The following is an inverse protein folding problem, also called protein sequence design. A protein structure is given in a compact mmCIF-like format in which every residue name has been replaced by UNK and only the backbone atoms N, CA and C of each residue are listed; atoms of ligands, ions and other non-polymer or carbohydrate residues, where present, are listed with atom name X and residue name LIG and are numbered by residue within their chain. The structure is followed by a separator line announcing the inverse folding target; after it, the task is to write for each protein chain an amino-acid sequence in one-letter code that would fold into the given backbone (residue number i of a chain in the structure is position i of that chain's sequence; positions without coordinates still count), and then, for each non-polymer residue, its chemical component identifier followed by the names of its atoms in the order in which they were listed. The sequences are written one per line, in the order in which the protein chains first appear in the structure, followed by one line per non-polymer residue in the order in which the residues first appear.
data_IF_752466017528
#
_entry.id   IF_752466017528
#
_cell.length_a   1.000
_cell.length_b   1.000
_cell.length_c   1.000
_cell.angle_alpha   90.00
_cell.angle_beta   90.00
_cell.angle_gamma   90.00
#
_symmetry.space_group_name_H-M   'P 1'
#
loop_
_entity.id
_entity.type
_entity.pdbx_description
1 polymer ?
#
# COMPACT_ATOMS: atom_id res chain seq x y z
N UNK A 1 -36.39 34.24 27.09
CA UNK A 1 -35.45 34.73 26.02
C UNK A 1 -34.51 33.99 25.84
N UNK A 2 -33.94 32.76 25.17
CA UNK A 2 -33.12 31.85 24.93
C UNK A 2 -32.81 32.58 23.68
N UNK A 3 -31.37 33.61 23.21
CA UNK A 3 -30.73 33.54 21.94
C UNK A 3 -30.01 32.92 21.75
N UNK A 4 -30.16 31.42 21.24
CA UNK A 4 -29.27 30.46 20.50
C UNK A 4 -28.58 31.89 19.25
N UNK A 5 -27.30 31.95 19.76
CA UNK A 5 -26.32 32.30 18.82
C UNK A 5 -25.75 31.42 17.59
N UNK A 6 -26.47 30.81 16.84
CA UNK A 6 -25.90 29.55 15.86
C UNK A 6 -24.76 30.85 15.03
N UNK A 7 -23.74 30.86 15.76
CA UNK A 7 -22.27 31.13 14.97
C UNK A 7 -22.44 29.97 13.70
N UNK A 8 -22.50 30.98 12.23
CA UNK A 8 -22.65 30.04 11.56
C UNK A 8 -20.83 29.45 11.26
N UNK A 9 -21.17 28.25 11.39
CA UNK A 9 -19.78 27.59 11.50
C UNK A 9 -18.68 27.99 10.13
N UNK A 10 -18.34 28.94 9.70
CA UNK A 10 -17.19 29.26 8.68
C UNK A 10 -16.29 28.40 8.44
N UNK A 11 -16.42 27.18 7.68
CA UNK A 11 -15.80 26.27 7.18
C UNK A 11 -14.31 26.95 7.14
N UNK A 12 -13.28 26.93 7.98
CA UNK A 12 -11.53 26.70 7.58
C UNK A 12 -10.82 25.94 7.17
N UNK A 13 -10.26 26.50 5.86
CA UNK A 13 -9.47 25.80 5.10
C UNK A 13 -7.91 25.75 5.44
N UNK A 14 -7.73 26.60 6.49
CA UNK A 14 -6.31 26.18 7.10
C UNK A 14 -5.76 24.68 7.88
N UNK A 15 -4.59 24.46 7.82
CA UNK A 15 -3.80 23.15 8.25
C UNK A 15 -3.82 23.38 9.79
N UNK A 16 -4.65 22.01 10.72
CA UNK A 16 -4.45 22.20 11.79
C UNK A 16 -2.94 22.52 12.36
N UNK A 17 -2.62 22.35 13.52
CA UNK A 17 -1.65 22.66 14.31
C UNK A 17 -0.73 21.23 13.90
N UNK A 18 -1.15 19.85 14.23
CA UNK A 18 -0.87 18.93 13.97
C UNK A 18 -0.53 18.34 12.51
N UNK A 19 -1.27 19.09 11.69
CA UNK A 19 -0.98 18.87 10.24
C UNK A 19 -0.06 19.63 9.99
N UNK A 20 0.17 20.76 10.32
CA UNK A 20 1.23 21.70 10.13
C UNK A 20 2.65 21.08 10.91
N UNK A 21 2.82 20.23 11.92
CA UNK A 21 3.40 19.49 12.59
C UNK A 21 4.49 17.96 11.51
N UNK A 22 3.30 17.70 10.95
CA UNK A 22 2.91 16.67 10.10
C UNK A 22 4.04 17.24 8.59
N UNK A 23 3.34 18.10 7.98
CA UNK A 23 4.54 18.64 6.54
C UNK A 23 5.50 19.34 7.47
N UNK A 24 5.93 19.78 8.15
CA UNK A 24 7.25 20.05 8.84
C UNK A 24 8.43 18.32 8.98
N UNK A 25 7.67 17.75 9.73
CA UNK A 25 8.48 16.39 9.43
C UNK A 25 8.69 15.66 8.05
N UNK A 26 7.51 15.88 7.31
CA UNK A 26 8.07 15.12 5.79
C UNK A 26 9.17 15.97 5.22
N UNK A 27 8.81 17.41 5.78
CA UNK A 27 9.61 18.18 4.70
C UNK A 27 11.53 17.84 5.28
N UNK A 28 11.43 17.92 6.42
CA UNK A 28 12.76 17.44 7.25
C UNK A 28 13.57 16.38 6.51
N UNK A 29 12.50 14.58 6.66
CA UNK A 29 12.87 14.05 6.05
C UNK A 29 13.41 13.73 4.64
N UNK A 30 12.39 14.95 3.77
CA UNK A 30 12.84 15.22 2.49
C UNK A 30 14.04 15.65 2.20
N UNK A 31 14.58 16.73 2.75
CA UNK A 31 15.51 17.52 2.68
C UNK A 31 16.87 16.43 3.09
N UNK A 32 16.44 15.50 4.07
CA UNK A 32 17.40 14.88 4.09
C UNK A 32 18.09 13.61 3.78
N UNK A 33 17.12 12.98 2.88
CA UNK A 33 17.32 11.87 2.41
C UNK A 33 16.52 11.73 0.62
N UNK A 34 15.98 13.25 -0.03
CA UNK A 34 16.01 13.45 -1.50
C UNK A 34 16.74 14.33 -1.98
N UNK A 35 17.92 14.22 -1.62
CA UNK A 35 18.47 15.74 -2.45
C UNK A 35 18.98 15.25 -3.87
N UNK A 36 19.10 16.32 -4.61
CA UNK A 36 19.44 16.04 -6.23
C UNK A 36 20.54 14.55 -6.71
N UNK A 37 21.23 14.28 -5.72
CA UNK A 37 21.99 13.27 -5.83
C UNK A 37 21.55 12.40 -5.33
N UNK A 38 21.03 12.12 -4.23
CA UNK A 38 20.25 10.93 -3.81
C UNK A 38 19.27 10.22 -4.09
N UNK A 39 18.18 11.31 -5.33
CA UNK A 39 17.26 10.94 -6.00
C UNK A 39 17.88 10.10 -7.34
N UNK A 40 18.61 11.22 -7.90
CA UNK A 40 19.77 10.31 -8.75
C UNK A 40 20.34 8.86 -8.44
N UNK A 41 20.95 8.81 -7.84
CA UNK A 41 21.35 7.27 -7.17
C UNK A 41 20.18 6.85 -6.92
N UNK A 42 19.14 6.68 -6.38
CA UNK A 42 17.84 5.79 -6.69
C UNK A 42 17.35 5.80 -7.88
N UNK A 43 17.32 6.64 -8.58
CA UNK A 43 16.89 6.31 -9.99
C UNK A 43 18.17 5.21 -10.74
N UNK A 44 18.86 5.03 -10.70
CA UNK A 44 19.79 4.13 -11.26
C UNK A 44 19.90 3.30 -10.47
N UNK A 45 19.84 3.15 -9.63
CA UNK A 45 19.81 2.02 -8.58
C UNK A 45 17.94 1.44 -9.08
N UNK A 46 17.19 2.11 -9.09
CA UNK A 46 15.65 0.98 -9.42
C UNK A 46 15.25 1.28 -8.46
N UNK A 47 15.72 1.89 -6.94
CA UNK A 47 15.17 1.61 -5.58
C UNK A 47 15.25 3.06 -4.48
N UNK A 48 14.53 3.40 -3.98
CA UNK A 48 14.84 4.37 -2.66
C UNK A 48 16.06 3.50 -1.65
N UNK A 49 16.73 4.63 -1.17
CA UNK A 49 17.83 3.81 -0.13
C UNK A 49 17.26 3.19 1.06
N UNK A 50 17.77 2.29 1.51
CA UNK A 50 17.36 1.17 2.76
C UNK A 50 17.51 2.46 3.74
N UNK A 51 18.03 3.78 3.84
CA UNK A 51 18.21 4.97 5.00
C UNK A 51 17.26 5.34 4.83
N UNK A 52 16.73 5.95 3.70
CA UNK A 52 15.46 6.39 3.89
C UNK A 52 14.07 5.47 4.22
N UNK A 53 13.55 4.43 3.61
CA UNK A 53 13.07 3.37 3.71
C UNK A 53 12.90 3.59 5.49
N UNK A 54 14.20 3.23 6.23
CA UNK A 54 14.01 2.75 7.67
C UNK A 54 13.72 4.13 8.25
N UNK A 55 14.02 5.44 7.72
CA UNK A 55 13.83 6.65 8.68
C UNK A 55 12.43 7.06 8.14
N UNK A 56 11.75 6.55 6.91
CA UNK A 56 10.29 6.46 6.35
C UNK A 56 9.19 5.45 7.68
N UNK A 57 9.45 4.36 7.54
CA UNK A 57 9.48 3.43 8.92
C UNK A 57 9.39 4.23 10.41
N UNK A 58 10.46 4.77 10.65
CA UNK A 58 11.09 4.82 12.25
C UNK A 58 10.36 6.20 12.62
N UNK A 59 9.97 7.30 11.62
CA UNK A 59 9.49 8.55 11.68
C UNK A 59 7.76 8.05 12.21
N UNK A 60 6.76 6.68 11.56
CA UNK A 60 5.54 6.19 11.71
C UNK A 60 5.01 6.59 10.76
N UNK A 61 5.66 7.10 9.74
CA UNK A 61 4.40 7.40 8.27
C UNK A 61 3.70 6.01 7.91
N UNK A 62 4.45 4.77 7.58
CA UNK A 62 3.84 4.10 7.26
C UNK A 62 2.64 3.24 8.11
N UNK A 63 2.41 3.88 9.08
CA UNK A 63 1.13 3.13 9.82
C UNK A 63 0.07 3.70 10.43
N UNK A 64 0.06 5.73 9.43
CA UNK A 64 -0.99 6.84 9.64
C UNK A 64 -1.92 5.82 9.09
N UNK A 65 -3.30 5.97 9.22
CA UNK A 65 -4.12 5.68 8.61
C UNK A 65 -4.50 4.08 8.71
N UNK A 66 -4.09 2.90 9.30
CA UNK A 66 -4.38 2.20 10.50
C UNK A 66 -4.88 2.04 11.66
N UNK A 67 -5.60 1.19 11.92
CA UNK A 67 -6.40 1.12 12.92
C UNK A 67 -5.51 0.81 14.13
N UNK A 68 -5.73 0.95 15.69
CA UNK A 68 -4.92 0.36 16.67
C UNK A 68 -4.76 -0.68 16.61
N UNK A 69 -5.72 -1.52 16.90
CA UNK A 69 -5.94 -2.95 16.42
C UNK A 69 -4.89 -3.67 15.78
N UNK A 70 -4.12 -3.16 14.79
CA UNK A 70 -2.92 -3.40 14.07
C UNK A 70 -1.65 -2.59 14.26
N UNK A 71 -1.78 -2.17 15.32
CA UNK A 71 -0.25 -1.02 15.63
C UNK A 71 -0.40 0.16 14.86
N UNK A 72 -1.46 0.65 14.04
CA UNK A 72 -1.51 1.72 13.55
C UNK A 72 -1.84 3.08 14.35
N UNK A 73 -2.02 3.99 13.26
CA UNK A 73 -1.91 5.48 13.87
C UNK A 73 -3.39 5.87 13.00
N UNK A 74 -4.33 5.53 13.83
CA UNK A 74 -5.80 6.60 13.24
C UNK A 74 -5.79 7.73 12.43
N UNK A 75 -6.04 8.16 11.27
CA UNK A 75 -5.69 9.78 10.98
C UNK A 75 -7.18 9.63 9.33
N UNK A 76 -7.38 10.95 9.67
CA UNK A 76 -8.71 10.79 8.80
C UNK A 76 -7.50 11.01 7.48
N UNK A 77 -8.70 10.88 6.10
CA UNK A 77 -8.37 10.79 5.09
C UNK A 77 -7.87 12.32 4.51
N UNK A 78 -8.32 13.19 5.01
CA UNK A 78 -7.74 14.74 4.37
C UNK A 78 -6.45 14.78 4.85
N UNK A 79 -5.73 14.14 5.87
CA UNK A 79 -4.76 14.14 6.35
C UNK A 79 -4.12 13.45 5.93
N UNK A 80 -4.27 12.31 5.91
CA UNK A 80 -3.40 11.07 4.88
C UNK A 80 -3.38 11.78 3.11
N UNK A 81 -4.23 12.28 2.66
CA UNK A 81 -4.28 12.96 1.35
C UNK A 81 -3.27 14.35 1.87
N UNK A 82 -3.27 15.17 2.82
CA UNK A 82 -1.96 15.86 3.11
C UNK A 82 -0.24 15.45 3.38
N UNK A 83 -0.62 14.44 3.71
CA UNK A 83 0.89 13.64 3.49
C UNK A 83 1.28 13.47 2.05
N UNK A 84 0.23 12.55 1.30
CA UNK A 84 0.71 11.94 0.67
C UNK A 84 1.27 13.51 -0.46
N UNK A 85 0.38 14.42 -0.77
CA UNK A 85 0.81 15.68 -1.63
C UNK A 85 2.03 15.88 -0.80
N UNK A 86 2.35 16.44 0.56
CA UNK A 86 3.50 16.44 0.20
C UNK A 86 4.93 15.86 0.50
N UNK A 87 4.70 14.59 0.21
CA UNK A 87 5.79 13.86 0.29
C UNK A 87 6.06 13.44 -0.64
N UNK A 88 5.33 13.65 -1.48
CA UNK A 88 5.56 13.77 -3.88
C UNK A 88 6.16 15.03 -3.95
N UNK A 89 5.78 16.35 -3.33
CA UNK A 89 5.98 17.42 -3.46
C UNK A 89 7.46 17.65 -2.92
N UNK A 90 7.55 16.86 -2.03
CA UNK A 90 8.97 17.40 -1.49
C UNK A 90 10.07 16.26 -2.00
N UNK A 91 9.50 15.18 -1.93
CA UNK A 91 10.66 14.63 -2.42
C UNK A 91 11.04 14.35 -3.86
N UNK A 92 10.33 14.89 -4.83
CA UNK A 92 10.61 15.25 -6.43
C UNK A 92 10.39 13.46 -7.16
N UNK A 93 10.46 12.46 -6.30
CA UNK A 93 10.56 11.16 -6.73
C UNK A 93 8.95 10.83 -6.44
N UNK A 94 8.45 9.65 -7.30
CA UNK A 94 8.05 8.84 -6.36
C UNK A 94 8.38 7.62 -6.00
N UNK A 95 7.37 7.42 -4.93
CA UNK A 95 7.98 6.68 -3.57
C UNK A 95 7.29 5.49 -3.75
N UNK A 96 7.44 3.88 -3.50
CA UNK A 96 6.64 2.82 -3.06
C UNK A 96 5.61 2.69 -2.28
N UNK A 97 5.56 3.71 -1.31
CA UNK A 97 5.46 3.85 0.26
C UNK A 97 3.75 3.44 0.01
N UNK A 98 2.80 4.37 -0.69
CA UNK A 98 1.73 4.48 -0.62
C UNK A 98 1.08 3.22 -1.25
N UNK A 99 1.62 2.79 -2.08
CA UNK A 99 0.74 1.59 -2.48
C UNK A 99 1.26 0.44 -1.53
N UNK A 100 2.24 0.53 -1.04
CA UNK A 100 2.10 -0.77 0.31
C UNK A 100 1.33 -0.20 1.37
N UNK A 101 1.16 0.51 1.33
CA UNK A 101 0.04 1.46 2.78
C UNK A 101 -1.66 0.75 2.33
N UNK A 102 -1.45 1.22 1.02
CA UNK A 102 -3.08 0.98 0.55
C UNK A 102 -3.28 -0.61 0.44
N UNK A 103 -2.49 -1.45 0.41
CA UNK A 103 -2.17 -2.94 0.59
C UNK A 103 -2.32 -3.61 2.07
N UNK A 104 -1.75 -3.20 2.90
CA UNK A 104 -1.83 -2.78 4.55
C UNK A 104 -3.51 -2.12 5.41
N UNK A 105 -3.95 -1.23 4.40
CA UNK A 105 -5.44 -0.96 4.49
C UNK A 105 -6.22 -1.82 4.40
N UNK A 106 -6.10 -2.24 3.21
CA UNK A 106 -6.82 -3.42 2.78
C UNK A 106 -7.00 -5.06 4.17
N UNK A 107 -5.74 -5.15 4.17
CA UNK A 107 -5.33 -6.41 4.70
C UNK A 107 -5.93 -5.65 6.35
N UNK A 108 -5.70 -4.61 6.82
CA UNK A 108 -6.39 -4.40 8.30
C UNK A 108 -7.86 -4.44 8.73
N UNK A 109 -8.41 -4.14 7.11
CA UNK A 109 -10.04 -3.81 7.05
C UNK A 109 -10.32 -5.20 7.33
N UNK A 110 -10.38 -6.19 6.08
CA UNK A 110 -10.53 -7.31 5.48
C UNK A 110 -10.00 -8.86 5.82
N UNK A 111 -8.75 -8.64 6.40
CA UNK A 111 -8.18 -9.63 6.60
C UNK A 111 -8.48 -10.45 8.19
N UNK A 112 -8.46 -10.92 8.78
CA UNK A 112 -8.58 -11.80 10.07
C UNK A 112 -7.42 -11.27 10.89
N UNK A 113 -7.80 -11.39 12.54
CA UNK A 113 -6.33 -10.58 13.30
C UNK A 113 -4.93 -11.44 13.28
N UNK A 114 -4.65 -13.05 12.59
CA UNK A 114 -4.09 -13.37 12.25
C UNK A 114 -3.45 -13.00 10.90
N UNK A 115 -4.23 -12.83 9.81
CA UNK A 115 -3.36 -11.81 9.01
C UNK A 115 -3.47 -10.61 8.88
N UNK A 116 -3.65 -9.83 9.55
CA UNK A 116 -3.67 -8.42 10.10
C UNK A 116 -2.05 -8.54 10.85
N UNK A 117 -1.88 -9.26 11.83
CA UNK A 117 -0.58 -9.32 12.11
C UNK A 117 0.46 -9.11 11.86
N UNK A 118 0.55 -9.81 10.59
CA UNK A 118 1.78 -9.64 9.56
C UNK A 118 2.13 -8.04 8.89
N UNK A 119 1.01 -6.94 9.25
CA UNK A 119 1.82 -6.25 9.06
C UNK A 119 2.59 -5.59 10.10
N UNK A 120 2.65 -5.68 11.09
CA UNK A 120 3.66 -5.00 12.38
C UNK A 120 5.18 -5.64 12.01
N UNK A 121 4.56 -7.43 12.06
CA UNK A 121 5.75 -8.46 12.51
C UNK A 121 6.80 -8.21 11.13
N UNK A 122 6.08 -7.53 9.72
CA UNK A 122 7.20 -7.56 9.06
C UNK A 122 7.73 -5.88 8.89
N UNK A 123 6.81 -5.52 9.20
CA UNK A 123 7.47 -4.11 9.23
C UNK A 123 8.64 -3.41 10.07
N UNK A 124 8.51 -4.52 11.09
CA UNK A 124 9.64 -4.75 12.37
C UNK A 124 10.50 -5.02 11.66
N UNK A 125 10.53 -6.60 10.76
CA UNK A 125 11.79 -7.02 10.41
C UNK A 125 12.57 -6.44 9.42
N UNK A 126 11.85 -5.24 8.41
CA UNK A 126 12.40 -5.50 7.36
C UNK A 126 12.44 -3.67 7.01
N UNK A 127 11.53 -2.94 7.73
CA UNK A 127 11.51 -1.65 7.57
C UNK A 127 10.38 -1.02 6.22
N UNK A 128 10.33 -2.02 5.49
CA UNK A 128 9.80 -1.72 3.76
C UNK A 128 8.74 -1.99 3.54
N UNK A 129 7.98 -1.77 2.71
CA UNK A 129 6.44 -2.47 2.41
C UNK A 129 5.98 -3.93 2.50
N UNK A 130 4.92 -4.30 3.21
CA UNK A 130 4.96 -5.72 3.90
C UNK A 130 4.21 -6.28 2.63
N UNK A 131 3.06 -5.76 2.12
CA UNK A 131 2.46 -6.45 1.01
C UNK A 131 2.22 -5.60 -0.58
N UNK A 132 1.93 -6.05 -1.65
CA UNK A 132 1.57 -5.35 -2.80
C UNK A 132 0.24 -5.94 -3.09
N UNK A 133 -0.83 -5.06 -3.87
CA UNK A 133 -2.22 -5.38 -4.21
C UNK A 133 -2.11 -5.83 -5.78
N UNK A 134 -2.39 -6.83 -5.78
CA UNK A 134 -2.44 -7.83 -7.56
C UNK A 134 -3.86 -7.48 -7.53
N UNK A 135 -4.08 -6.67 -8.64
CA UNK A 135 -5.58 -6.76 -9.08
C UNK A 135 -5.53 -7.08 -10.63
N UNK A 136 -5.38 -6.36 -11.42
CA UNK A 136 -5.21 -5.70 -12.73
C UNK A 136 -4.47 -7.10 -13.57
N UNK A 137 -4.71 -7.72 -14.56
CA UNK A 137 -5.09 -8.53 -15.09
C UNK A 137 -4.28 -8.36 -16.86
N UNK A 138 -3.19 -8.77 -17.52
CA UNK A 138 -3.21 -8.12 -19.12
C UNK A 138 -4.39 -8.12 -19.95
N UNK A 139 -5.61 -8.82 -19.36
CA UNK A 139 -6.78 -8.48 -20.42
C UNK A 139 -7.96 -7.68 -19.30
N UNK A 140 -7.40 -7.76 -18.04
CA UNK A 140 -8.46 -6.92 -17.12
C UNK A 140 -7.56 -5.75 -16.68
N UNK A 141 -8.40 -4.33 -16.55
CA UNK A 141 -7.90 -3.52 -15.81
C UNK A 141 -9.31 -2.61 -15.33
N UNK A 142 -9.54 -1.49 -16.06
CA UNK A 142 -10.89 -0.80 -15.22
C UNK A 142 -12.14 -1.76 -15.51
N UNK A 143 -12.01 -2.76 -15.75
CA UNK A 143 -13.11 -3.47 -15.99
C UNK A 143 -12.68 -5.12 -15.49
N UNK A 144 -12.86 -4.76 -14.13
CA UNK A 144 -12.10 -6.15 -13.02
C UNK A 144 -13.44 -7.15 -13.19
N UNK A 145 -14.50 -6.80 -14.08
CA UNK A 145 -15.03 -8.35 -14.05
C UNK A 145 -14.93 -9.19 -14.82
N UNK A 146 -13.84 -8.64 -16.29
CA UNK A 146 -12.99 -9.28 -16.81
C UNK A 146 -12.13 -10.21 -16.75
N UNK A 147 -11.47 -9.93 -15.50
CA UNK A 147 -10.81 -11.35 -14.61
C UNK A 147 -10.72 -12.34 -14.97
N UNK A 148 -9.72 -13.14 -14.81
CA UNK A 148 -9.93 -14.54 -15.50
C UNK A 148 -8.93 -15.10 -14.53
N UNK A 149 -7.98 -14.75 -13.97
CA UNK A 149 -7.57 -15.54 -12.86
C UNK A 149 -8.57 -16.09 -11.62
N UNK A 150 -8.22 -17.48 -10.94
CA UNK A 150 -9.14 -17.90 -10.48
C UNK A 150 -8.38 -18.66 -8.92
N UNK A 151 -9.27 -18.35 -8.19
CA UNK A 151 -8.94 -19.60 -6.95
C UNK A 151 -9.98 -21.27 -7.01
N UNK A 152 -9.22 -21.98 -6.54
CA UNK A 152 -10.21 -23.30 -6.77
C UNK A 152 -9.71 -24.39 -5.83
N UNK A 153 -10.98 -24.97 -4.82
CA UNK A 153 -10.95 -25.44 -3.44
C UNK A 153 -10.66 -26.68 -3.77
N UNK A 154 -9.60 -27.45 -3.57
CA UNK A 154 -9.08 -28.70 -3.90
C UNK A 154 -9.98 -29.43 -2.66
N UNK A 155 -9.90 -30.96 -2.74
CA UNK A 155 -10.33 -32.04 -1.87
C UNK A 155 -10.27 -32.11 -0.91
N UNK A 156 -8.61 -31.83 -0.25
CA UNK A 156 -8.10 -31.32 1.22
C UNK A 156 -8.45 -30.56 1.47
N UNK A 157 -9.33 -29.39 0.89
CA UNK A 157 -9.13 -28.17 1.84
C UNK A 157 -8.36 -27.14 1.31
N UNK A 158 -7.64 -27.55 0.64
CA UNK A 158 -6.37 -25.96 0.21
C UNK A 158 -6.79 -25.69 -1.05
N UNK A 159 -6.17 -24.50 -1.42
CA UNK A 159 -7.03 -23.91 -2.59
C UNK A 159 -5.74 -23.65 -3.51
N UNK A 160 -6.25 -23.91 -4.79
CA UNK A 160 -5.04 -23.47 -5.77
C UNK A 160 -5.68 -22.33 -6.24
N UNK A 161 -4.99 -21.29 -6.84
CA UNK A 161 -4.87 -19.80 -6.81
C UNK A 161 -3.74 -20.31 -8.79
N UNK A 162 -4.89 -19.98 -9.59
CA UNK A 162 -4.06 -20.08 -11.17
C UNK A 162 -4.53 -18.83 -12.12
N UNK A 163 -3.73 -18.39 -12.73
CA UNK A 163 -3.79 -17.20 -13.28
C UNK A 163 -2.26 -16.25 -13.48
N UNK A 164 -2.65 -14.93 -14.18
CA UNK A 164 -1.17 -13.93 -14.16
C UNK A 164 -1.76 -12.36 -13.72
N UNK A 165 -1.35 -11.58 -12.71
CA UNK A 165 -1.46 -10.16 -12.42
C UNK A 165 -0.50 -9.64 -13.02
N UNK A 166 -0.65 -8.13 -13.44
CA UNK A 166 0.36 -7.37 -13.80
C UNK A 166 0.16 -6.02 -13.62
N UNK A 167 1.33 -5.12 -14.01
CA UNK A 167 1.65 -4.00 -13.29
C UNK A 167 1.39 -3.93 -11.65
N UNK A 168 1.86 -4.88 -10.91
CA UNK A 168 2.00 -5.14 -9.56
C UNK A 168 3.11 -4.66 -9.15
N UNK A 169 2.76 -3.05 -8.56
CA UNK A 169 3.46 -2.21 -7.17
C UNK A 169 4.23 -2.97 -6.53
N UNK A 170 5.63 -3.14 -5.89
CA UNK A 170 6.37 -3.60 -5.43
C UNK A 170 6.41 -5.15 -5.77
N UNK A 171 5.70 -5.93 -5.91
CA UNK A 171 5.56 -7.35 -6.14
C UNK A 171 6.80 -8.26 -6.08
N UNK A 172 7.50 -7.25 -6.44
CA UNK A 172 9.51 -8.28 -6.11
C UNK A 172 9.54 -8.45 -5.33
N UNK A 173 9.43 -7.13 -3.93
CA UNK A 173 10.88 -7.15 -2.77
C UNK A 173 9.93 -7.45 -2.30
N UNK A 174 7.90 -7.25 -1.89
CA UNK A 174 7.26 -7.32 -0.67
C UNK A 174 7.20 -8.95 -0.23
N UNK A 175 7.39 -9.07 1.37
CA UNK A 175 6.84 -11.02 1.57
C UNK A 175 5.88 -11.23 1.55
N UNK A 176 4.71 -10.62 1.08
CA UNK A 176 3.01 -10.86 0.96
C UNK A 176 2.60 -10.49 -0.38
N UNK A 177 1.72 -11.27 -1.12
CA UNK A 177 0.65 -10.42 -2.44
C UNK A 177 -0.66 -10.65 -2.15
N UNK A 178 -1.42 -9.67 -1.82
CA UNK A 178 -3.18 -9.13 -1.76
C UNK A 178 -3.58 -9.96 -3.16
N UNK A 179 -4.15 -11.05 -3.79
CA UNK A 179 -4.63 -11.71 -4.94
C UNK A 179 -5.80 -11.41 -5.05
N UNK A 180 -6.33 -10.79 -5.84
CA UNK A 180 -7.51 -10.36 -6.14
C UNK A 180 -7.77 -11.76 -7.12
N UNK A 181 -8.70 -12.77 -6.65
CA UNK A 181 -9.25 -13.69 -8.15
C UNK A 181 -10.64 -14.38 -7.82
N UNK A 182 -11.11 -14.61 -9.09
CA UNK A 182 -12.02 -15.07 -9.35
C UNK A 182 -12.53 -16.54 -8.29
N UNK A 183 -13.83 -16.27 -7.49
CA UNK A 183 -13.69 -17.77 -6.65
C UNK A 183 -14.74 -19.14 -7.35
N UNK A 184 -14.07 -19.70 -7.67
CA UNK A 184 -14.73 -21.51 -8.10
C UNK A 184 -15.14 -22.28 -6.85
N UNK A 185 -15.44 -21.95 -5.63
CA UNK A 185 -16.21 -22.73 -4.97
C UNK A 185 -17.57 -22.55 -5.27
N UNK A 186 -17.90 -23.26 -5.40
CA UNK A 186 -19.46 -23.42 -5.58
C UNK A 186 -20.63 -23.59 -4.36
N UNK A 187 -19.78 -23.36 -3.45
CA UNK A 187 -20.48 -23.28 -1.77
C UNK A 187 -20.56 -21.28 -1.58
N UNK A 188 -19.90 -20.94 -2.17
CA UNK A 188 -20.22 -19.51 -2.24
C UNK A 188 -21.01 -18.66 -3.29
N UNK A 189 -22.17 -19.14 -2.78
CA UNK A 189 -23.07 -18.20 -3.63
C UNK A 189 -22.82 -17.04 -3.49
N UNK A 190 -22.90 -16.38 -4.40
CA UNK A 190 -23.12 -14.66 -4.91
C UNK A 190 -21.77 -14.28 -4.42
N UNK A 191 -20.77 -15.02 -4.90
CA UNK A 191 -19.26 -14.43 -4.31
C UNK A 191 -18.41 -14.50 -5.53
N UNK A 192 -18.21 -13.44 -6.19
CA UNK A 192 -17.46 -13.36 -7.60
C UNK A 192 -16.14 -13.57 -7.14
N UNK A 193 -15.74 -12.54 -6.37
CA UNK A 193 -14.04 -12.08 -5.97
C UNK A 193 -13.72 -12.91 -4.75
N UNK A 194 -12.79 -13.03 -4.53
CA UNK A 194 -11.67 -13.44 -3.47
C UNK A 194 -10.81 -12.76 -3.33
N UNK A 195 -10.25 -12.18 -1.93
CA UNK A 195 -9.15 -11.51 -1.27
C UNK A 195 -7.72 -12.88 -0.54
N UNK A 196 -6.96 -13.17 -1.48
CA UNK A 196 -6.07 -13.92 -0.97
C UNK A 196 -4.55 -13.44 0.02
N UNK A 197 -4.24 -13.37 0.95
CA UNK A 197 -3.11 -13.29 1.29
C UNK A 197 -2.08 -14.66 0.71
N UNK A 198 -1.30 -14.01 -0.17
CA UNK A 198 -0.44 -15.00 -0.65
C UNK A 198 1.02 -14.74 0.25
N UNK A 199 1.39 -15.73 0.47
CA UNK A 199 3.57 -15.21 0.79
C UNK A 199 4.19 -15.56 -0.59
N UNK A 200 4.78 -13.98 -1.11
CA UNK A 200 5.21 -14.09 -2.41
C UNK A 200 6.42 -15.41 -2.42
N UNK A 201 6.89 -16.12 -1.29
CA UNK A 201 8.05 -17.34 -1.70
C UNK A 201 7.01 -18.52 -1.87
N UNK A 202 5.56 -18.82 -1.77
CA UNK A 202 4.71 -19.85 -2.16
C UNK A 202 5.39 -20.46 -3.43
N UNK A 203 5.20 -21.99 -3.07
CA UNK A 203 5.59 -22.72 -4.90
C UNK A 203 4.88 -21.94 -5.73
N UNK A 204 5.12 -22.04 -7.02
CA UNK A 204 4.52 -21.75 -8.01
C UNK A 204 4.37 -20.23 -8.57
N UNK A 205 4.49 -19.21 -7.39
CA UNK A 205 4.93 -17.36 -7.54
C UNK A 205 5.80 -17.13 -8.44
N UNK A 206 5.91 -16.82 -9.42
CA UNK A 206 6.65 -16.06 -9.75
C UNK A 206 6.46 -14.85 -10.60
N UNK A 207 7.73 -13.88 -10.39
CA UNK A 207 7.46 -12.62 -10.73
C UNK A 207 8.32 -12.29 -12.17
N UNK A 208 8.32 -11.28 -13.16
CA UNK A 208 9.02 -10.15 -13.90
C UNK A 208 8.68 -9.36 -13.60
N UNK A 209 10.14 -8.93 -14.35
CA UNK A 209 9.88 -6.93 -14.10
C UNK A 209 9.73 -6.55 -15.52
N UNK A 210 8.85 -5.76 -15.11
CA UNK A 210 8.42 -5.16 -16.13
C UNK A 210 9.16 -3.59 -16.80
N UNK A 211 9.69 -3.51 -17.95
CA UNK A 211 10.37 -2.12 -18.49
C UNK A 211 9.28 -1.09 -18.68
N UNK A 212 9.63 -0.07 -17.87
CA UNK A 212 8.50 1.66 -17.78
C UNK A 212 9.33 3.01 -17.94
N UNK A 213 9.20 3.95 -18.66
CA UNK A 213 9.32 5.10 -19.25
C UNK A 213 9.64 5.64 -17.82
N UNK A 214 9.14 5.57 -16.81
CA UNK A 214 9.01 6.34 -15.81
C UNK A 214 9.20 6.13 -14.37
N UNK A 215 9.11 6.37 -13.15
CA UNK A 215 8.93 5.77 -12.26
C UNK A 215 9.76 4.54 -11.10
N UNK A 216 10.98 5.07 -11.96
CA UNK A 216 12.04 3.84 -11.87
C UNK A 216 12.41 3.30 -10.41
N UNK A 217 12.18 4.28 -9.13
CA UNK A 217 12.40 3.66 -7.93
C UNK A 217 10.88 2.94 -6.93
N UNK A 218 10.39 2.76 -8.34
CA UNK A 218 8.88 1.92 -7.88
C UNK A 218 8.88 0.43 -9.00
N UNK A 219 9.38 -0.55 -8.25
CA UNK A 219 8.99 -1.41 -8.72
C UNK A 219 7.46 -1.56 -9.49
N UNK A 220 7.50 -2.25 -10.66
CA UNK A 220 6.70 -2.64 -11.35
C UNK A 220 6.73 -4.55 -12.15
N UNK A 221 5.86 -5.55 -11.42
CA UNK A 221 6.15 -6.94 -12.09
C UNK A 221 4.91 -7.62 -12.75
N UNK A 222 4.63 -8.27 -13.37
CA UNK A 222 4.11 -9.41 -13.58
C UNK A 222 3.96 -10.64 -12.91
#
# INVERSE_FOLDING_TARGET
FYEDEEKEKIMDFGLTDEQQLLVESLKEYADRYFDDESVRQMYENHQVSAEAQDAYRDAGFPFMGLPEEVGGIPTDHVTLGLMTEKLYEFTGAMTPFMTGMLACADLAEFGTPEQSSVIMEEYEKSGQSVAALCLSEPAAGSDNQGMTMTSKKQADGTYVLNGQKTWVTNGADVPYLLVICKDEDPARENRDMSLWLVKRETEGVSTAHLTKLGQHTVPFVD
#
